data_IF_900895466175
#
_entry.id   IF_900895466175
#
_cell.length_a   1.000
_cell.length_b   1.000
_cell.length_c   1.000
_cell.angle_alpha   90.00
_cell.angle_beta   90.00
_cell.angle_gamma   90.00
#
_symmetry.space_group_name_H-M   'P 1'
#
loop_
_entity.id
_entity.type
_entity.pdbx_description
1 polymer ?
#
# COMPACT_ATOMS: atom_id res chain seq x y z
N UNK A 1 18.08 -4.21 -5.45
CA UNK A 1 16.92 -4.11 -6.31
C UNK A 1 16.11 -5.03 -5.57
N UNK A 2 14.38 -4.46 -6.07
CA UNK A 2 13.80 -4.77 -5.72
C UNK A 2 13.04 -6.07 -6.56
N UNK A 3 12.77 -7.39 -6.39
CA UNK A 3 11.96 -7.81 -7.27
C UNK A 3 10.63 -8.19 -6.88
N UNK A 4 9.69 -7.02 -7.39
CA UNK A 4 7.99 -7.01 -7.66
C UNK A 4 7.04 -7.93 -8.07
N UNK A 5 6.34 -8.82 -7.69
CA UNK A 5 5.73 -9.38 -8.66
C UNK A 5 3.87 -8.75 -8.22
N UNK A 6 3.41 -8.21 -9.65
CA UNK A 6 2.20 -7.74 -9.06
C UNK A 6 1.13 -8.40 -9.00
N UNK A 7 0.33 -8.40 -7.73
CA UNK A 7 -0.65 -9.04 -7.05
C UNK A 7 -2.69 -8.89 -7.89
N UNK A 8 -2.61 -7.47 -7.48
CA UNK A 8 -3.69 -7.04 -7.46
C UNK A 8 -3.75 -5.39 -7.19
N UNK A 9 -4.85 -4.65 -7.63
CA UNK A 9 -4.78 -2.99 -7.24
C UNK A 9 -6.56 -3.16 -7.33
N UNK A 10 -6.99 -1.88 -6.65
CA UNK A 10 -8.31 -1.70 -6.48
C UNK A 10 -9.47 -1.24 -7.61
N UNK A 11 -10.10 -2.63 -8.07
CA UNK A 11 -10.94 -2.73 -9.26
C UNK A 11 -12.05 -2.06 -9.34
N UNK A 12 -12.66 -0.85 -8.67
CA UNK A 12 -13.58 -0.06 -8.60
C UNK A 12 -13.15 1.58 -8.43
N UNK A 13 -11.60 1.92 -9.07
CA UNK A 13 -11.06 3.30 -9.13
C UNK A 13 -11.18 3.51 -10.68
N UNK A 14 -11.78 3.62 -11.07
CA UNK A 14 -12.35 4.39 -12.46
C UNK A 14 -11.69 5.67 -12.44
N UNK A 15 -10.48 5.95 -12.63
CA UNK A 15 -9.51 6.87 -13.32
C UNK A 15 -8.59 7.71 -12.99
N UNK A 16 -7.77 7.50 -11.62
CA UNK A 16 -7.26 8.52 -11.29
C UNK A 16 -5.69 8.01 -10.63
N UNK A 17 -5.66 6.81 -10.65
CA UNK A 17 -4.39 6.43 -9.44
C UNK A 17 -4.67 4.99 -8.03
N UNK A 18 -5.23 4.12 -8.69
CA UNK A 18 -5.86 3.22 -7.94
C UNK A 18 -4.54 2.59 -7.42
N UNK A 19 -4.17 2.18 -5.55
CA UNK A 19 -3.66 1.40 -5.09
C UNK A 19 -3.44 0.00 -5.46
N UNK A 20 -2.05 -0.46 -5.29
CA UNK A 20 -1.80 -1.66 -6.05
C UNK A 20 -1.15 -2.82 -4.81
N UNK A 21 -1.08 -3.71 -4.94
CA UNK A 21 -0.12 -4.54 -3.52
C UNK A 21 1.02 -5.32 -4.75
N UNK A 22 1.73 -5.81 -4.28
CA UNK A 22 2.75 -6.37 -5.13
C UNK A 22 3.34 -7.18 -3.99
N UNK A 23 3.84 -8.43 -4.38
CA UNK A 23 4.53 -9.32 -3.45
C UNK A 23 5.87 -9.64 -3.41
N UNK A 24 6.70 -9.37 -2.65
CA UNK A 24 8.34 -9.64 -2.97
C UNK A 24 8.96 -10.68 -1.99
N UNK A 25 10.14 -11.00 -2.29
CA UNK A 25 10.91 -11.71 -0.87
C UNK A 25 10.94 -10.96 0.34
N UNK A 26 10.53 -12.05 1.51
CA UNK A 26 9.69 -11.36 2.82
C UNK A 26 8.33 -10.47 3.15
N UNK A 27 7.93 -10.07 1.80
CA UNK A 27 6.51 -9.59 2.29
C UNK A 27 6.10 -8.96 1.14
N UNK A 28 5.39 -7.41 1.33
CA UNK A 28 4.88 -7.48 0.41
C UNK A 28 4.70 -5.74 0.13
N UNK A 29 4.67 -5.50 -1.02
CA UNK A 29 4.75 -3.55 -0.94
C UNK A 29 3.26 -3.18 -1.29
N UNK A 30 3.15 -2.13 -0.95
CA UNK A 30 1.89 -1.30 -1.36
C UNK A 30 1.87 -0.20 -1.76
N UNK A 31 1.77 0.01 -2.95
CA UNK A 31 1.44 1.48 -3.54
C UNK A 31 0.17 1.70 -3.18
N UNK A 32 -0.01 3.49 -2.77
CA UNK A 32 -1.24 4.19 -2.57
C UNK A 32 -0.81 5.41 -2.42
N UNK A 33 -1.83 6.13 -1.95
CA UNK A 33 -1.82 7.85 -1.98
C UNK A 33 -0.83 8.24 -0.88
N UNK A 34 -0.32 9.01 -1.11
CA UNK A 34 0.54 9.89 -0.07
C UNK A 34 -0.43 10.65 1.06
N UNK A 35 0.12 10.02 2.17
CA UNK A 35 -0.59 11.50 3.42
C UNK A 35 -0.14 12.41 3.48
N UNK A 36 -1.14 13.39 3.52
CA UNK A 36 -0.75 14.73 3.96
C UNK A 36 0.56 15.25 5.06
N UNK A 37 1.07 16.05 5.41
CA UNK A 37 1.69 15.99 6.55
C UNK A 37 1.45 15.99 7.59
N UNK A 38 0.09 16.52 7.46
CA UNK A 38 -1.07 16.81 9.04
C UNK A 38 -1.08 15.04 9.89
N UNK A 39 -1.68 14.06 8.49
CA UNK A 39 -1.70 13.29 8.72
C UNK A 39 -0.61 12.08 9.02
N UNK A 40 0.68 12.52 8.21
CA UNK A 40 1.50 11.95 8.88
C UNK A 40 2.12 12.05 9.80
N UNK A 41 1.86 13.16 10.26
CA UNK A 41 2.48 13.17 12.03
C UNK A 41 1.43 12.60 12.88
N UNK A 42 0.36 11.99 12.71
CA UNK A 42 -0.03 11.17 13.19
C UNK A 42 -0.06 9.55 13.83
N UNK A 43 1.39 9.43 12.85
CA UNK A 43 1.70 8.08 12.81
C UNK A 43 2.99 7.76 14.18
N UNK A 44 3.10 6.73 14.80
CA UNK A 44 4.01 6.74 15.90
C UNK A 44 5.22 6.20 15.57
N UNK A 45 6.51 6.86 16.23
CA UNK A 45 7.75 6.68 16.01
C UNK A 45 8.31 6.19 15.11
N UNK A 46 8.14 7.45 13.72
CA UNK A 46 8.12 7.24 12.43
C UNK A 46 9.44 7.51 12.10
N UNK A 47 10.59 6.58 11.71
CA UNK A 47 11.94 6.75 11.26
C UNK A 47 12.64 7.55 10.09
N UNK A 48 13.43 7.97 9.90
CA UNK A 48 13.70 8.72 8.56
C UNK A 48 13.52 7.72 7.43
N UNK A 49 13.46 6.73 7.27
CA UNK A 49 13.66 5.95 6.35
C UNK A 49 11.57 5.18 6.07
N UNK A 50 10.91 5.71 7.02
CA UNK A 50 9.83 5.09 6.83
C UNK A 50 8.69 6.74 6.83
N UNK A 51 7.65 5.71 5.56
CA UNK A 51 6.29 6.85 5.45
C UNK A 51 5.14 6.12 5.44
N UNK A 52 4.08 6.57 5.31
CA UNK A 52 3.02 6.26 5.20
C UNK A 52 1.97 6.41 3.75
N UNK A 53 1.13 5.31 3.00
CA UNK A 53 0.81 5.70 2.20
C UNK A 53 -1.11 5.40 3.04
N UNK A 54 -1.78 6.04 2.43
CA UNK A 54 -3.11 5.34 2.47
C UNK A 54 -3.33 4.16 1.26
N UNK A 55 -4.39 3.34 1.74
CA UNK A 55 -4.54 2.29 0.32
C UNK A 55 -6.27 1.78 1.21
N UNK A 56 -7.42 1.88 0.40
CA UNK A 56 -7.94 1.11 0.69
C UNK A 56 -8.36 0.12 1.21
N UNK A 57 -9.21 -0.68 2.08
CA UNK A 57 -9.52 -1.84 2.49
C UNK A 57 -9.50 -3.16 1.70
N UNK A 58 -10.22 -2.85 0.58
CA UNK A 58 -10.60 -3.99 -0.14
C UNK A 58 -8.87 -4.49 -1.23
N UNK A 59 -8.08 -3.26 -1.13
CA UNK A 59 -6.73 -4.01 -1.39
C UNK A 59 -5.88 -5.08 -0.46
N UNK A 60 -6.29 -4.58 0.69
CA UNK A 60 -5.72 -5.87 2.20
C UNK A 60 -6.79 -7.10 2.21
N UNK A 61 -8.27 -6.65 2.35
CA UNK A 61 -8.95 -7.88 2.50
C UNK A 61 -8.83 -9.35 1.31
N UNK A 62 -8.71 -8.96 -0.18
CA UNK A 62 -7.79 -9.39 -1.19
C UNK A 62 -6.92 -10.56 -0.42
N UNK A 63 -5.87 -9.99 0.27
CA UNK A 63 -4.65 -10.66 0.90
C UNK A 63 -5.44 -11.72 1.95
N UNK A 64 -6.39 -11.65 2.78
CA UNK A 64 -6.77 -12.24 3.80
C UNK A 64 -7.54 -13.62 2.92
N UNK A 65 -7.82 -13.41 1.91
CA UNK A 65 -9.07 -14.69 0.90
C UNK A 65 -7.77 -15.22 0.40
N UNK A 66 -6.21 -14.90 0.30
CA UNK A 66 -5.51 -16.20 -0.11
C UNK A 66 -4.87 -16.88 0.66
N UNK A 67 -5.23 -16.58 1.97
CA UNK A 67 -4.66 -17.74 3.47
C UNK A 67 -5.54 -18.39 3.69
#
# INVERSE_FOLDING_TARGET
MWDLEFLWKDVHSGGGGCPALYRTEGGYVVQGVKLDDETRQQLRQLADNEDGVFVPANVLDRLRELG
#
